data_IF_064459245880
#
_entry.id   IF_064459245880
#
_cell.length_a   1.000
_cell.length_b   1.000
_cell.length_c   1.000
_cell.angle_alpha   90.00
_cell.angle_beta   90.00
_cell.angle_gamma   90.00
#
_symmetry.space_group_name_H-M   'P 1'
#
loop_
_entity.id
_entity.type
_entity.pdbx_description
1 polymer ?
#
# COMPACT_ATOMS: atom_id res chain seq x y z
N UNK A 1 -17.72 0.05 7.20
CA UNK A 1 -18.13 -1.54 6.20
C UNK A 1 -17.34 -1.58 4.82
N UNK A 2 -16.00 -1.87 5.26
CA UNK A 2 -15.20 -1.61 3.62
C UNK A 2 -15.57 -2.22 2.74
N UNK A 3 -16.08 -1.47 1.72
CA UNK A 3 -16.63 -2.19 0.20
C UNK A 3 -15.47 -3.24 -0.16
N UNK A 4 -14.02 -3.26 0.34
CA UNK A 4 -12.74 -4.16 0.07
C UNK A 4 -13.36 -5.63 0.20
N UNK A 5 -14.01 -5.65 1.77
CA UNK A 5 -13.80 -6.63 2.44
C UNK A 5 -14.81 -8.27 1.30
N UNK A 6 -16.12 -7.80 0.94
CA UNK A 6 -16.52 -8.62 -0.19
C UNK A 6 -15.98 -8.42 -1.03
N UNK A 7 -15.77 -7.50 -1.81
CA UNK A 7 -14.68 -7.73 -2.97
C UNK A 7 -13.16 -8.49 -2.81
N UNK A 8 -12.66 -8.30 -1.39
CA UNK A 8 -11.94 -9.27 -1.22
C UNK A 8 -11.91 -10.81 -1.09
N UNK A 9 -13.64 -11.00 -0.70
CA UNK A 9 -14.01 -12.20 -0.54
C UNK A 9 -14.12 -13.04 -1.56
N UNK A 10 -14.82 -12.41 -2.72
CA UNK A 10 -15.69 -12.84 -3.99
C UNK A 10 -13.76 -13.17 -4.51
N UNK A 11 -12.91 -12.56 -4.72
CA UNK A 11 -11.70 -12.67 -5.39
C UNK A 11 -11.03 -13.98 -5.12
N UNK A 12 -11.49 -14.39 -3.91
CA UNK A 12 -10.80 -15.61 -2.85
C UNK A 12 -11.65 -16.85 -3.28
N UNK A 13 -13.12 -16.34 -3.13
CA UNK A 13 -14.34 -17.68 -3.96
C UNK A 13 -13.51 -17.83 -5.26
N UNK A 14 -13.25 -17.00 -6.12
CA UNK A 14 -13.06 -16.93 -7.80
C UNK A 14 -11.75 -17.72 -7.65
N UNK A 15 -10.68 -17.69 -6.58
CA UNK A 15 -8.99 -18.28 -6.51
C UNK A 15 -8.66 -19.06 -5.50
N UNK A 16 -10.00 -20.31 -5.56
CA UNK A 16 -9.82 -21.07 -4.59
C UNK A 16 -8.51 -20.47 -3.11
N UNK A 17 -9.43 -19.65 -2.44
CA UNK A 17 -8.70 -18.78 -1.37
C UNK A 17 -7.68 -17.75 -1.27
N UNK A 18 -7.44 -17.64 -2.24
CA UNK A 18 -6.18 -16.35 -2.97
C UNK A 18 -7.02 -15.46 -3.89
N UNK A 19 -6.35 -14.49 -2.93
CA UNK A 19 -6.78 -13.35 -4.17
C UNK A 19 -6.11 -12.72 -4.56
N UNK A 20 -6.33 -12.84 -6.20
CA UNK A 20 -5.67 -11.99 -7.15
C UNK A 20 -6.73 -10.75 -7.83
N UNK A 21 -6.36 -9.91 -7.59
CA UNK A 21 -6.69 -8.32 -8.59
C UNK A 21 -6.46 -8.46 -9.86
N UNK A 22 -7.61 -8.18 -10.67
CA UNK A 22 -7.44 -7.35 -12.04
C UNK A 22 -6.33 -6.54 -12.02
N UNK A 23 -5.54 -7.01 -13.24
CA UNK A 23 -4.40 -5.32 -13.65
C UNK A 23 -4.68 -4.27 -13.75
N UNK A 24 -6.19 -3.96 -13.80
CA UNK A 24 -6.84 -2.61 -13.91
C UNK A 24 -6.69 -2.36 -12.54
N UNK A 25 -7.54 -2.85 -11.58
CA UNK A 25 -7.42 -2.50 -10.28
C UNK A 25 -6.66 -2.51 -9.91
N UNK A 26 -5.38 -2.86 -9.84
CA UNK A 26 -3.86 -2.96 -9.44
C UNK A 26 -3.64 -1.91 -9.61
N UNK A 27 -3.74 -1.75 -10.86
CA UNK A 27 -3.01 -0.30 -11.50
C UNK A 27 -3.81 0.71 -11.11
N UNK A 28 -5.41 1.10 -10.92
CA UNK A 28 -5.85 1.96 -10.26
C UNK A 28 -6.00 2.47 -8.87
N UNK A 29 -5.20 1.73 -8.38
CA UNK A 29 -4.80 1.73 -6.91
C UNK A 29 -3.50 2.02 -6.38
N UNK A 30 -2.78 1.45 -7.08
CA UNK A 30 -1.53 1.40 -6.48
C UNK A 30 -0.23 2.12 -7.31
N UNK A 31 -0.48 2.52 -8.43
CA UNK A 31 0.39 3.02 -9.87
C UNK A 31 -0.78 4.09 -10.16
N UNK A 32 -0.81 4.85 -10.31
CA UNK A 32 -1.99 6.07 -10.46
C UNK A 32 -0.83 7.00 -11.06
N UNK A 33 0.18 7.50 -10.94
CA UNK A 33 0.73 8.05 -10.99
C UNK A 33 1.33 7.72 -12.33
N UNK A 34 1.77 6.73 -12.80
CA UNK A 34 2.15 5.98 -14.10
C UNK A 34 1.02 5.80 -15.23
N UNK A 35 1.22 5.77 -16.22
CA UNK A 35 0.40 5.02 -17.45
C UNK A 35 0.80 3.74 -17.90
N UNK A 36 -0.59 3.08 -17.76
CA UNK A 36 -0.62 1.74 -17.43
C UNK A 36 0.08 1.17 -18.28
N UNK A 37 0.53 1.59 -19.83
CA UNK A 37 1.31 1.22 -20.63
C UNK A 37 2.92 1.36 -20.00
N UNK A 38 3.69 2.49 -18.98
CA UNK A 38 4.86 2.25 -18.82
C UNK A 38 5.45 0.98 -18.27
N UNK A 39 6.47 0.77 -19.03
CA UNK A 39 7.74 -0.80 -18.66
C UNK A 39 7.34 -0.93 -17.28
N UNK A 40 7.70 0.02 -16.33
CA UNK A 40 7.49 -0.38 -14.47
C UNK A 40 6.40 -0.74 -14.21
N UNK A 41 4.85 -0.30 -14.76
CA UNK A 41 4.30 -0.92 -14.05
C UNK A 41 3.66 -2.17 -15.29
N UNK A 42 3.67 -2.39 -16.24
CA UNK A 42 3.54 -3.82 -16.95
C UNK A 42 4.72 -4.86 -16.47
N UNK A 43 5.75 -4.42 -16.05
CA UNK A 43 6.95 -5.07 -15.27
C UNK A 43 6.42 -5.89 -13.78
N UNK A 44 5.86 -4.69 -12.85
CA UNK A 44 5.46 -4.68 -11.66
C UNK A 44 4.02 -5.60 -11.84
N UNK A 45 3.14 -5.57 -12.85
CA UNK A 45 2.08 -6.36 -13.00
C UNK A 45 2.11 -7.96 -13.28
N UNK A 46 3.36 -7.97 -14.06
CA UNK A 46 4.05 -9.35 -14.66
C UNK A 46 4.20 -10.31 -13.08
N UNK A 47 4.55 -9.61 -12.03
CA UNK A 47 5.07 -10.14 -11.35
C UNK A 47 4.49 -10.27 -9.83
N UNK A 48 3.09 -9.92 -9.76
CA UNK A 48 2.44 -10.02 -8.81
C UNK A 48 1.67 -11.25 -9.12
N UNK A 49 1.95 -12.13 -7.88
CA UNK A 49 1.42 -13.47 -7.61
C UNK A 49 -0.02 -13.49 -6.77
N UNK A 50 -0.78 -14.87 -6.86
CA UNK A 50 -2.15 -14.63 -6.24
C UNK A 50 -2.13 -14.76 -4.26
N UNK A 51 -2.67 -13.65 -3.68
CA UNK A 51 -2.29 -13.95 -1.93
C UNK A 51 -3.56 -14.70 -0.86
N UNK A 52 -3.23 -14.99 -0.26
CA UNK A 52 -3.73 -15.94 0.78
C UNK A 52 -4.94 -14.74 1.33
N UNK A 53 -5.78 -15.34 1.44
CA UNK A 53 -7.38 -13.75 1.57
C UNK A 53 -6.97 -13.74 3.11
N UNK A 54 -6.60 -14.93 4.21
CA UNK A 54 -6.44 -14.29 5.96
C UNK A 54 -5.62 -13.32 6.17
N UNK A 55 -4.33 -13.11 5.78
CA UNK A 55 -3.63 -11.69 6.48
C UNK A 55 -4.81 -10.56 5.88
N UNK A 56 -5.83 -10.12 4.77
CA UNK A 56 -6.27 -9.13 4.68
C UNK A 56 -7.46 -9.00 5.57
N UNK A 57 -7.96 -10.21 6.21
CA UNK A 57 -9.45 -9.85 7.08
C UNK A 57 -9.26 -10.30 8.16
N UNK A 58 -8.27 -11.06 8.82
CA UNK A 58 -7.55 -11.16 9.98
C UNK A 58 -7.47 -9.69 10.87
N UNK A 59 -7.62 -10.27 12.17
CA UNK A 59 -6.90 -9.01 13.15
C UNK A 59 -5.18 -9.51 13.57
N UNK A 60 -4.90 -8.50 13.67
CA UNK A 60 -3.49 -8.75 13.87
C UNK A 60 -3.15 -7.91 15.43
N UNK A 61 -2.88 -8.54 16.57
CA UNK A 61 -2.18 -8.06 17.68
C UNK A 61 -1.26 -7.48 17.27
N UNK A 62 -1.43 -5.86 17.53
CA UNK A 62 -0.55 -4.75 17.54
C UNK A 62 -0.16 -4.17 19.25
N UNK A 63 -0.27 -4.85 20.40
CA UNK A 63 0.09 -4.52 21.40
C UNK A 63 1.56 -4.01 21.51
N UNK A 64 2.20 -5.35 21.28
CA UNK A 64 3.86 -5.68 21.12
C UNK A 64 4.23 -4.87 20.56
N UNK A 65 3.92 -4.07 18.99
CA UNK A 65 4.43 -3.41 17.98
C UNK A 65 4.53 -1.70 18.98
N UNK A 66 3.42 -1.52 19.51
CA UNK A 66 3.01 -0.27 20.20
C UNK A 66 3.58 -0.11 20.83
N UNK A 67 4.25 -1.17 22.10
CA UNK A 67 4.97 -1.53 23.39
C UNK A 67 6.63 -1.46 22.75
N UNK A 68 7.00 -1.31 21.71
CA UNK A 68 8.14 -1.22 21.27
C UNK A 68 8.50 0.34 21.17
N UNK A 69 9.93 0.50 21.96
CA UNK A 69 10.73 1.89 21.89
C UNK A 69 11.71 2.02 20.70
N UNK A 70 11.27 1.80 19.59
CA UNK A 70 12.32 2.26 18.29
C UNK A 70 11.66 3.06 17.51
N UNK A 71 12.66 4.28 17.02
CA UNK A 71 12.43 5.05 16.07
C UNK A 71 11.21 4.47 15.14
N UNK A 72 10.40 5.59 14.52
CA UNK A 72 9.68 5.26 13.54
C UNK A 72 9.32 6.22 12.84
N UNK A 73 9.23 6.05 11.49
CA UNK A 73 9.09 7.31 10.44
C UNK A 73 7.80 6.37 9.17
N UNK A 74 6.84 7.51 9.30
CA UNK A 74 5.78 7.44 8.42
C UNK A 74 5.48 8.01 6.92
N UNK A 75 6.36 7.47 5.45
CA UNK A 75 6.01 8.37 4.47
C UNK A 75 4.78 8.58 4.18
N UNK A 76 4.01 9.48 3.98
CA UNK A 76 2.41 10.24 3.10
C UNK A 76 2.79 10.02 2.18
N UNK A 77 2.17 9.11 0.90
CA UNK A 77 2.12 9.46 -0.63
C UNK A 77 1.10 10.34 -0.71
N UNK A 78 1.03 11.23 -1.15
CA UNK A 78 0.06 12.40 -1.09
C UNK A 78 -1.03 12.56 -2.72
N UNK A 79 -0.69 11.64 -3.77
CA UNK A 79 -1.46 11.05 -4.79
C UNK A 79 -2.01 9.22 -4.41
N UNK A 80 -1.92 8.60 -3.22
CA UNK A 80 -2.32 7.17 -2.75
C UNK A 80 -3.23 7.43 -3.07
N UNK A 81 -3.90 6.53 -4.20
CA UNK A 81 -5.36 5.97 -3.64
C UNK A 81 -5.68 4.22 -3.18
N UNK A 82 -4.68 3.88 -2.56
CA UNK A 82 -5.02 2.99 -1.73
C UNK A 82 -5.38 3.02 -0.54
N UNK A 83 -4.19 3.96 0.01
CA UNK A 83 -4.39 4.58 1.38
C UNK A 83 -4.41 6.26 1.48
N UNK A 84 -5.81 6.64 1.30
CA UNK A 84 -6.03 8.20 1.42
C UNK A 84 -5.13 8.95 1.77
N UNK A 85 -4.27 9.98 1.37
CA UNK A 85 -3.77 11.22 2.57
C UNK A 85 -4.32 11.18 3.71
N UNK A 86 -5.93 11.25 3.83
CA UNK A 86 -6.35 12.03 5.16
C UNK A 86 -6.46 10.45 6.11
N UNK A 87 -6.23 9.37 5.57
CA UNK A 87 -6.22 7.91 6.28
C UNK A 87 -4.89 7.83 6.61
N UNK A 88 -3.98 7.95 5.47
CA UNK A 88 -2.51 7.83 6.28
C UNK A 88 -2.13 9.23 7.41
N UNK A 89 -2.47 9.91 7.63
CA UNK A 89 -2.62 11.20 8.27
C UNK A 89 -2.90 10.45 9.98
N UNK A 90 -4.06 9.79 9.91
CA UNK A 90 -4.50 9.11 11.08
C UNK A 90 -3.71 7.92 11.72
N UNK A 91 -3.17 6.84 10.52
CA UNK A 91 -1.76 5.97 11.03
C UNK A 91 -0.94 6.82 11.42
N UNK A 92 -0.46 7.70 10.69
CA UNK A 92 0.78 8.80 11.50
C UNK A 92 0.84 8.75 12.53
N UNK A 93 -0.39 9.33 12.98
CA UNK A 93 -0.88 9.69 14.71
C UNK A 93 -0.77 9.05 14.89
N UNK A 94 -1.34 7.47 14.65
CA UNK A 94 -1.40 6.55 15.81
C UNK A 94 -0.02 6.13 16.05
N UNK A 95 1.15 6.37 15.10
CA UNK A 95 2.70 5.95 15.56
C UNK A 95 3.25 7.23 16.22
N UNK A 96 2.13 8.32 16.64
CA UNK A 96 2.96 9.27 17.50
C UNK A 96 3.93 10.19 16.21
N UNK A 97 4.10 9.77 14.99
CA UNK A 97 5.14 10.39 14.37
C UNK A 97 4.22 11.72 13.25
N UNK A 98 4.86 12.42 12.75
CA UNK A 98 4.75 14.03 12.26
C UNK A 98 5.25 12.71 10.34
N UNK A 99 4.34 12.84 9.95
CA UNK A 99 4.49 12.21 8.44
C UNK A 99 5.64 12.97 7.30
N UNK A 100 6.33 12.37 6.89
CA UNK A 100 7.43 12.68 5.05
C UNK A 100 6.13 12.76 4.52
N UNK A 101 5.85 14.09 3.63
CA UNK A 101 4.81 14.11 2.23
C UNK A 101 6.09 13.84 1.08
N UNK A 102 5.35 12.95 0.26
CA UNK A 102 6.18 12.42 -0.74
C UNK A 102 4.63 12.56 -1.98
N UNK A 103 5.09 13.54 -3.51
CA UNK A 103 4.28 13.65 -4.10
C UNK A 103 4.53 12.22 -4.72
N UNK A 104 3.79 11.65 -4.91
CA UNK A 104 3.49 10.18 -5.57
C UNK A 104 2.41 8.85 -5.57
N UNK A 105 2.00 8.38 -5.88
CA UNK A 105 1.16 7.32 -5.82
C UNK A 105 1.79 6.16 -4.66
N UNK A 106 0.60 5.42 -4.50
CA UNK A 106 0.82 4.18 -3.13
C UNK A 106 2.48 3.63 -3.78
N UNK A 107 2.75 3.21 -4.86
CA UNK A 107 3.81 2.81 -5.11
C UNK A 107 5.25 3.43 -5.90
N UNK A 108 5.88 4.30 -4.54
CA UNK A 108 7.19 5.47 -4.28
C UNK A 108 8.45 4.49 -5.05
N UNK A 109 8.46 3.10 -4.89
CA UNK A 109 9.74 2.45 -5.22
C UNK A 109 9.75 2.52 -7.04
N UNK A 110 8.42 2.41 -7.66
CA UNK A 110 8.19 2.16 -8.96
C UNK A 110 8.21 3.90 -9.61
N UNK A 111 7.71 4.79 -8.99
CA UNK A 111 7.63 5.98 -9.74
C UNK A 111 8.48 7.02 -9.96
N UNK A 112 8.98 6.98 -7.88
CA UNK A 112 9.39 8.34 -7.47
C UNK A 112 10.76 7.29 -6.31
N UNK A 113 11.85 6.26 -7.05
CA UNK A 113 12.30 6.11 -6.14
C UNK A 113 14.08 6.72 -5.94
N UNK A 114 13.55 7.59 -6.68
CA UNK A 114 15.32 8.94 -6.34
C UNK A 114 14.68 9.51 -5.07
N UNK A 115 13.47 10.20 -5.09
CA UNK A 115 13.32 11.07 -3.67
C UNK A 115 12.87 9.98 -2.33
N UNK A 116 12.18 8.70 -2.69
CA UNK A 116 12.38 7.54 -1.58
C UNK A 116 13.52 7.61 -1.15
N UNK A 117 14.62 7.58 -1.66
CA UNK A 117 16.16 7.07 -1.56
C UNK A 117 16.33 8.07 -0.64
N UNK A 118 16.05 9.73 -0.90
CA UNK A 118 16.74 10.59 -0.45
C UNK A 118 15.93 11.14 0.70
N UNK A 119 14.76 10.58 1.27
CA UNK A 119 14.19 10.17 2.42
C UNK A 119 15.02 9.38 3.02
N UNK A 120 14.97 7.94 2.95
CA UNK A 120 15.81 7.18 3.42
C UNK A 120 17.31 7.63 3.99
N UNK A 121 17.98 7.97 3.41
CA UNK A 121 19.09 8.42 3.12
C UNK A 121 19.04 9.35 4.77
N UNK A 122 18.21 10.11 5.00
CA UNK A 122 18.04 11.07 6.48
C UNK A 122 17.25 10.26 7.41
N UNK A 123 17.25 9.50 7.40
CA UNK A 123 16.65 8.50 8.70
C UNK A 123 17.75 7.92 9.64
#
# INVERSE_FOLDING_TARGET
TLPGRTLLRGLAAAGNGAVQYPAALEHARWMTDLPAGDPRVTGALARLTPQPLRPWVERVDMQRFYAMNVPRTYIRCLGDAAIVPAKAAEYAARLGVTPIDLDCAHGPMLSEPDALVRILEKL
#
